data_IF_608326486978
#
_entry.id   IF_608326486978
#
_cell.length_a   1.000
_cell.length_b   1.000
_cell.length_c   1.000
_cell.angle_alpha   90.00
_cell.angle_beta   90.00
_cell.angle_gamma   90.00
#
_symmetry.space_group_name_H-M   'P 1'
#
loop_
_entity.id
_entity.type
_entity.pdbx_description
1 polymer ?
#
# COMPACT_ATOMS: atom_id res chain seq x y z
N UNK A 1 -9.63 10.92 -55.89
CA UNK A 1 -8.89 11.75 -54.57
C UNK A 1 -8.93 12.99 -55.12
N UNK A 2 -9.34 13.91 -53.65
CA UNK A 2 -8.59 15.04 -52.87
C UNK A 2 -9.99 15.46 -51.68
N UNK A 3 -9.22 16.09 -51.09
CA UNK A 3 -9.22 16.41 -49.63
C UNK A 3 -9.72 17.86 -50.12
N UNK A 4 -10.82 19.14 -49.66
CA UNK A 4 -10.12 20.27 -49.34
C UNK A 4 -11.53 20.55 -48.37
N UNK A 5 -10.99 21.35 -47.46
CA UNK A 5 -11.73 22.18 -46.48
C UNK A 5 -12.26 23.98 -46.60
N UNK A 6 -13.12 24.26 -46.44
CA UNK A 6 -13.15 25.71 -46.03
C UNK A 6 -13.96 26.12 -45.03
N UNK A 7 -13.90 27.07 -44.13
CA UNK A 7 -14.56 26.90 -43.18
C UNK A 7 -14.92 28.37 -43.53
N UNK A 8 -15.84 29.17 -43.00
CA UNK A 8 -16.52 30.20 -42.96
C UNK A 8 -17.76 30.76 -41.75
N UNK A 9 -17.10 31.62 -41.08
CA UNK A 9 -17.83 31.78 -39.54
C UNK A 9 -18.48 33.22 -40.26
N UNK A 10 -19.75 33.57 -40.15
CA UNK A 10 -20.04 35.36 -39.35
C UNK A 10 -20.21 35.54 -38.41
N UNK A 11 -19.35 36.92 -37.81
CA UNK A 11 -19.25 37.86 -36.77
C UNK A 11 -20.77 38.28 -36.76
N UNK A 12 -21.49 38.02 -35.40
CA UNK A 12 -22.28 39.05 -35.18
C UNK A 12 -22.11 40.06 -33.72
N UNK A 13 -20.98 41.07 -34.13
CA UNK A 13 -21.14 42.09 -32.84
C UNK A 13 -22.17 43.25 -32.48
N UNK A 14 -22.94 42.67 -31.49
CA UNK A 14 -23.56 44.09 -31.50
C UNK A 14 -23.90 44.39 -29.51
N UNK A 15 -23.03 45.57 -29.62
CA UNK A 15 -23.35 46.32 -27.87
C UNK A 15 -24.40 46.98 -27.84
N UNK A 16 -25.12 46.37 -26.91
CA UNK A 16 -25.80 47.44 -26.36
C UNK A 16 -25.67 47.78 -24.80
N UNK A 17 -25.23 48.97 -24.22
CA UNK A 17 -25.30 48.75 -23.03
C UNK A 17 -26.63 49.24 -22.75
N UNK A 18 -27.17 48.85 -21.45
CA UNK A 18 -27.92 49.04 -20.80
C UNK A 18 -28.06 48.55 -19.41
N UNK A 19 -28.00 49.69 -18.43
CA UNK A 19 -27.79 49.21 -17.27
C UNK A 19 -29.20 48.89 -16.40
N UNK A 20 -29.17 47.86 -15.80
CA UNK A 20 -30.36 47.19 -15.03
C UNK A 20 -29.45 46.36 -13.46
N UNK A 21 -29.27 47.15 -12.47
CA UNK A 21 -28.88 46.52 -10.98
C UNK A 21 -30.62 45.45 -10.94
N UNK A 22 -30.19 44.55 -10.70
CA UNK A 22 -30.66 43.96 -9.33
C UNK A 22 -30.07 41.99 -9.36
N UNK A 23 -29.96 42.14 -7.92
CA UNK A 23 -30.23 40.51 -7.04
C UNK A 23 -29.45 39.54 -7.87
N UNK A 24 -28.06 39.34 -7.72
CA UNK A 24 -27.89 37.83 -7.38
C UNK A 24 -28.06 37.18 -6.58
N UNK A 25 -28.88 36.41 -6.25
CA UNK A 25 -29.78 35.31 -5.54
C UNK A 25 -28.55 34.37 -5.19
N UNK A 26 -27.89 34.46 -3.75
CA UNK A 26 -26.62 33.51 -3.62
C UNK A 26 -27.20 32.30 -2.84
N UNK A 27 -27.40 31.24 -4.04
CA UNK A 27 -27.26 29.77 -3.98
C UNK A 27 -26.85 29.31 -2.81
N UNK A 28 -27.50 28.84 -1.79
CA UNK A 28 -26.66 27.93 -0.70
C UNK A 28 -25.84 27.01 -0.76
N UNK A 29 -24.62 27.35 -0.70
CA UNK A 29 -23.19 26.89 -0.93
C UNK A 29 -23.12 25.07 -0.43
N UNK A 30 -23.96 24.07 -1.04
CA UNK A 30 -23.48 22.65 -0.39
C UNK A 30 -22.29 21.98 0.05
N UNK A 31 -22.43 21.70 1.70
CA UNK A 31 -21.00 21.55 2.32
C UNK A 31 -20.38 21.01 1.33
N UNK A 32 -19.19 21.11 0.90
CA UNK A 32 -18.18 20.42 0.27
C UNK A 32 -17.66 19.34 1.27
N UNK A 33 -18.01 18.14 0.26
CA UNK A 33 -17.88 17.02 1.07
C UNK A 33 -16.54 16.47 1.07
N UNK A 34 -15.28 17.13 1.72
CA UNK A 34 -14.45 16.30 2.04
C UNK A 34 -14.30 15.23 1.73
N UNK A 35 -13.79 14.59 0.29
CA UNK A 35 -13.46 13.51 0.36
C UNK A 35 -12.05 13.50 0.68
N UNK A 36 -11.95 12.51 1.81
CA UNK A 36 -10.64 12.21 2.30
C UNK A 36 -10.25 11.17 1.87
N UNK A 37 -8.94 11.39 0.62
CA UNK A 37 -8.38 11.09 0.01
C UNK A 37 -8.19 10.08 0.33
N UNK A 38 -8.26 8.68 -0.26
CA UNK A 38 -7.79 7.33 0.02
C UNK A 38 -6.36 7.26 0.89
N UNK A 39 -5.96 7.02 2.09
CA UNK A 39 -4.90 7.14 2.84
C UNK A 39 -4.01 5.91 1.97
N UNK A 40 -2.97 5.70 1.14
CA UNK A 40 -2.34 4.85 0.88
C UNK A 40 -1.73 4.11 1.82
N UNK A 41 -2.77 2.53 2.16
CA UNK A 41 -2.01 1.59 2.63
C UNK A 41 -0.93 1.32 2.49
N UNK A 42 0.53 1.77 3.53
CA UNK A 42 1.89 1.45 3.78
C UNK A 42 1.88 -0.10 3.81
N UNK A 43 3.03 -0.53 2.90
CA UNK A 43 3.09 -2.02 2.93
C UNK A 43 4.59 -2.41 3.35
N UNK A 44 4.92 -2.83 4.52
CA UNK A 44 6.53 -3.31 4.92
C UNK A 44 6.59 -4.57 5.60
N UNK A 45 7.68 -5.18 5.01
CA UNK A 45 8.07 -6.28 5.98
C UNK A 45 9.72 -5.97 6.82
N UNK A 46 9.37 -6.32 8.09
CA UNK A 46 10.43 -5.52 9.08
C UNK A 46 11.02 -6.93 9.84
N UNK A 47 11.79 -6.91 9.88
CA UNK A 47 12.50 -8.16 10.91
C UNK A 47 12.14 -7.57 12.36
N UNK A 48 11.87 -8.83 13.00
CA UNK A 48 12.17 -8.47 14.74
C UNK A 48 12.46 -9.82 15.45
N UNK A 49 12.71 -9.71 16.66
CA UNK A 49 13.41 -10.60 17.53
C UNK A 49 13.17 -10.07 19.02
N UNK A 50 12.75 -11.58 19.30
CA UNK A 50 12.70 -11.08 21.47
C UNK A 50 13.92 -10.20 21.67
N UNK A 51 15.26 -10.49 21.08
CA UNK A 51 16.14 -9.76 21.33
C UNK A 51 16.33 -8.51 21.58
N UNK A 52 16.67 -7.84 22.23
CA UNK A 52 16.72 -6.16 22.34
C UNK A 52 18.20 -5.80 21.78
N UNK A 53 17.64 -5.19 20.54
CA UNK A 53 18.86 -4.63 19.38
C UNK A 53 19.36 -2.94 19.91
N UNK A 54 20.40 -2.59 19.48
CA UNK A 54 20.61 -1.44 19.77
C UNK A 54 20.29 0.19 18.39
N UNK A 55 19.02 0.79 19.57
CA UNK A 55 17.89 1.55 18.29
C UNK A 55 16.80 0.68 18.03
N UNK A 56 16.50 -0.09 18.46
CA UNK A 56 15.54 -0.98 17.92
C UNK A 56 14.10 -0.29 18.89
N UNK A 57 13.24 -0.07 18.21
CA UNK A 57 12.07 0.16 18.27
C UNK A 57 11.22 -1.39 19.06
N UNK A 58 10.45 -0.79 19.89
CA UNK A 58 9.70 -1.81 20.87
C UNK A 58 7.93 -2.06 20.43
N UNK A 59 8.08 -3.42 20.07
CA UNK A 59 6.02 -3.56 19.54
C UNK A 59 5.52 -4.69 20.22
N UNK A 60 4.45 -4.47 20.79
CA UNK A 60 3.72 -5.64 21.82
C UNK A 60 2.85 -6.45 20.76
N UNK A 61 3.14 -7.78 20.83
CA UNK A 61 2.46 -8.87 19.81
C UNK A 61 2.49 -10.44 20.65
N UNK A 62 1.26 -10.85 20.67
CA UNK A 62 0.89 -12.09 21.02
C UNK A 62 1.26 -12.39 22.86
N UNK A 63 1.26 -11.44 23.13
CA UNK A 63 1.25 -11.49 24.56
C UNK A 63 3.13 -11.23 24.62
N UNK A 64 4.09 -10.56 23.79
CA UNK A 64 5.54 -10.75 23.87
C UNK A 64 5.98 -9.49 23.76
N UNK A 65 6.77 -8.56 23.85
CA UNK A 65 7.46 -7.87 23.42
C UNK A 65 8.91 -8.30 22.03
N UNK A 66 8.60 -7.66 21.09
CA UNK A 66 9.10 -7.37 19.76
C UNK A 66 10.44 -6.92 19.61
N UNK A 67 11.39 -6.39 19.23
CA UNK A 67 12.55 -5.23 18.86
C UNK A 67 12.68 -5.41 17.58
N UNK A 68 12.37 -4.59 16.90
CA UNK A 68 12.34 -4.56 15.15
C UNK A 68 13.67 -3.77 14.86
N UNK A 69 14.29 -4.78 14.08
CA UNK A 69 15.55 -4.35 13.62
C UNK A 69 15.36 -2.77 12.49
N UNK A 70 15.75 -1.62 12.65
CA UNK A 70 16.11 -0.51 12.30
C UNK A 70 16.87 -0.64 10.69
N UNK A 71 17.42 -1.26 10.72
CA UNK A 71 18.23 -1.62 9.46
C UNK A 71 17.71 -2.43 8.48
N UNK A 72 16.85 -2.94 8.83
CA UNK A 72 16.24 -3.99 7.42
C UNK A 72 14.54 -3.59 7.73
N UNK A 73 14.52 -3.68 6.33
CA UNK A 73 12.56 -3.20 5.78
C UNK A 73 12.88 -3.79 4.19
N UNK A 74 11.58 -4.51 4.09
CA UNK A 74 10.93 -4.66 2.57
C UNK A 74 10.16 -3.71 2.36
N UNK A 75 10.08 -3.42 1.17
CA UNK A 75 8.81 -2.36 0.68
C UNK A 75 7.57 -3.30 -0.55
N UNK A 76 6.64 -2.60 -0.60
CA UNK A 76 6.28 -3.23 -2.14
C UNK A 76 7.33 -3.49 -3.39
N UNK A 77 7.64 -2.56 -3.78
CA UNK A 77 9.29 -2.71 -4.53
C UNK A 77 10.19 -3.91 -4.44
N UNK A 78 10.44 -3.87 -3.43
CA UNK A 78 11.17 -5.17 -2.95
C UNK A 78 10.42 -6.58 -3.39
N UNK A 79 9.09 -6.58 -3.95
CA UNK A 79 8.54 -8.03 -4.39
C UNK A 79 8.27 -8.05 -6.07
N UNK A 80 8.34 -9.45 -6.27
CA UNK A 80 8.29 -9.43 -7.75
C UNK A 80 6.74 -9.88 -7.73
N UNK A 81 6.21 -10.20 -6.76
CA UNK A 81 4.95 -11.25 -6.92
C UNK A 81 4.56 -11.70 -5.55
N UNK A 82 2.97 -12.07 -5.21
CA UNK A 82 2.21 -12.26 -4.76
C UNK A 82 1.30 -13.36 -4.76
N UNK A 83 1.49 -14.67 -4.37
CA UNK A 83 0.51 -15.70 -4.18
C UNK A 83 -0.51 -16.06 -3.26
N UNK A 84 -1.51 -16.53 -3.37
CA UNK A 84 -2.67 -17.08 -2.74
C UNK A 84 -2.47 -18.65 -2.51
N UNK A 85 -2.26 -19.18 -1.63
CA UNK A 85 -2.12 -20.41 -1.43
C UNK A 85 -2.56 -21.51 -0.57
N UNK A 86 -3.46 -22.05 -0.50
CA UNK A 86 -4.02 -23.57 0.50
C UNK A 86 -2.45 -24.25 1.30
N UNK A 87 -2.66 -24.64 2.35
CA UNK A 87 -2.23 -25.13 3.21
C UNK A 87 -2.52 -26.59 3.20
N UNK A 88 -1.93 -27.43 3.97
CA UNK A 88 -2.61 -28.69 4.45
C UNK A 88 -3.65 -28.76 4.87
N UNK A 89 -3.99 -27.52 5.72
CA UNK A 89 -5.05 -27.63 6.49
C UNK A 89 -5.95 -26.57 6.00
N UNK A 90 -6.23 -26.59 5.26
CA UNK A 90 -6.67 -25.45 4.08
C UNK A 90 -7.14 -24.25 4.33
N UNK A 91 -5.58 -23.40 5.28
CA UNK A 91 -6.02 -22.25 5.37
C UNK A 91 -5.27 -21.67 4.10
N UNK A 92 -5.68 -20.23 4.12
CA UNK A 92 -5.10 -19.51 2.69
C UNK A 92 -3.96 -18.68 3.29
N UNK A 93 -3.09 -18.63 2.91
CA UNK A 93 -1.47 -18.31 2.98
C UNK A 93 -0.94 -17.47 1.85
N UNK A 94 -0.94 -16.16 2.09
CA UNK A 94 -0.07 -15.26 1.64
C UNK A 94 1.51 -15.23 1.31
N UNK A 95 1.72 -15.82 0.00
CA UNK A 95 3.64 -16.28 0.04
C UNK A 95 3.72 -15.18 -1.22
N UNK A 96 4.87 -14.44 -0.60
CA UNK A 96 5.25 -13.32 -0.77
C UNK A 96 6.70 -13.59 -1.86
N UNK A 97 7.00 -13.26 -3.09
CA UNK A 97 8.05 -13.58 -3.88
C UNK A 97 9.15 -12.07 -3.62
N UNK A 98 10.08 -12.31 -3.31
CA UNK A 98 10.92 -11.15 -3.41
C UNK A 98 11.55 -10.95 -5.02
N UNK A 99 11.50 -9.47 -4.76
CA UNK A 99 12.12 -9.40 -6.11
C UNK A 99 14.31 -9.32 -5.75
N UNK A 100 14.97 -9.15 -7.61
CA UNK A 100 16.35 -9.65 -7.04
C UNK A 100 16.75 -8.59 -5.85
N UNK A 101 16.58 -7.39 -5.80
CA UNK A 101 16.73 -6.30 -5.36
C UNK A 101 15.91 -6.29 -3.40
N UNK A 102 14.96 -7.09 -3.61
CA UNK A 102 14.28 -7.53 -2.04
C UNK A 102 15.61 -9.04 -1.55
N UNK A 103 15.71 -9.82 -2.84
CA UNK A 103 15.65 -11.18 -2.24
C UNK A 103 17.70 -10.89 -1.72
N UNK A 104 18.54 -9.83 -2.20
CA UNK A 104 19.51 -9.14 -2.03
C UNK A 104 19.69 -8.84 -0.37
N UNK A 105 18.50 -7.76 -0.12
CA UNK A 105 18.33 -7.22 1.29
C UNK A 105 18.05 -8.34 2.11
N UNK A 106 17.42 -9.34 1.84
CA UNK A 106 17.35 -10.45 2.66
C UNK A 106 18.32 -11.43 3.19
N UNK A 107 19.63 -11.38 1.92
CA UNK A 107 20.66 -11.99 2.31
C UNK A 107 21.57 -11.05 2.94
N UNK A 108 21.40 -9.80 3.20
CA UNK A 108 21.90 -9.35 4.35
C UNK A 108 21.85 -8.73 5.66
N UNK A 109 20.51 -9.67 5.90
CA UNK A 109 19.21 -9.40 7.07
C UNK A 109 20.16 -10.67 7.77
N UNK A 110 20.80 -9.91 9.04
CA UNK A 110 21.65 -10.90 10.13
C UNK A 110 20.69 -11.97 10.73
N UNK A 111 20.86 -12.94 10.05
CA UNK A 111 19.95 -14.20 10.91
C UNK A 111 20.47 -14.60 12.34
N UNK A 112 20.86 -14.14 13.45
CA UNK A 112 21.00 -14.31 14.60
C UNK A 112 20.57 -12.99 15.41
N UNK A 113 20.11 -12.01 14.71
CA UNK A 113 19.00 -11.17 15.35
C UNK A 113 17.63 -10.70 14.94
N UNK A 114 17.48 -11.35 13.80
CA UNK A 114 16.48 -10.94 12.71
C UNK A 114 15.59 -12.66 12.31
N UNK A 115 15.12 -13.35 13.33
CA UNK A 115 14.32 -14.78 13.32
C UNK A 115 13.17 -14.72 12.85
N UNK A 116 12.64 -13.45 12.79
CA UNK A 116 11.07 -13.36 12.61
C UNK A 116 10.58 -12.32 11.36
N UNK A 117 10.07 -12.43 10.41
CA UNK A 117 9.59 -11.16 9.83
C UNK A 117 7.67 -10.67 10.40
N UNK A 118 7.85 -9.64 10.10
CA UNK A 118 6.78 -9.23 10.71
C UNK A 118 6.31 -7.99 9.57
N UNK A 119 4.71 -8.70 8.61
CA UNK A 119 4.49 -8.11 7.96
C UNK A 119 3.28 -6.93 8.26
N UNK A 120 3.33 -5.26 7.91
CA UNK A 120 2.61 -4.23 8.63
C UNK A 120 2.15 -3.69 7.01
N UNK A 121 0.94 -3.64 7.75
CA UNK A 121 -0.12 -3.00 6.31
C UNK A 121 -0.74 -1.78 6.69
N UNK A 122 -0.58 -0.43 6.44
CA UNK A 122 -0.74 0.63 7.06
C UNK A 122 -0.88 0.78 8.43
N UNK A 123 0.12 0.51 8.50
CA UNK A 123 0.76 0.76 9.71
C UNK A 123 0.49 0.12 10.90
N UNK A 124 -0.11 -1.14 10.64
CA UNK A 124 -0.15 -2.04 11.60
C UNK A 124 0.24 -3.63 11.15
N UNK A 125 0.45 -4.04 12.89
CA UNK A 125 1.03 -5.85 12.68
C UNK A 125 -0.18 -6.46 11.78
N UNK A 126 0.07 -7.39 10.97
CA UNK A 126 -1.06 -8.17 9.92
C UNK A 126 -0.02 -9.57 10.57
N UNK A 127 0.97 -9.99 10.28
CA UNK A 127 0.72 -11.60 10.72
C UNK A 127 2.91 -11.40 10.79
N UNK A 128 2.87 -12.41 11.93
CA UNK A 128 4.14 -12.71 12.05
C UNK A 128 4.36 -14.45 11.46
N UNK A 129 6.10 -14.06 10.51
CA UNK A 129 6.55 -15.27 10.18
C UNK A 129 7.54 -15.67 10.65
N UNK A 130 7.87 -16.91 10.62
CA UNK A 130 9.19 -17.35 10.94
C UNK A 130 10.42 -17.25 9.50
N UNK A 131 11.51 -16.83 9.52
CA UNK A 131 12.40 -17.07 8.73
C UNK A 131 13.06 -17.78 8.34
N UNK A 132 13.25 -18.71 7.30
CA UNK A 132 13.82 -20.04 6.87
C UNK A 132 14.40 -19.77 5.97
N UNK A 133 14.98 -18.34 5.60
CA UNK A 133 16.18 -18.15 3.97
C UNK A 133 15.05 -19.26 2.98
N UNK A 134 13.92 -18.92 2.75
CA UNK A 134 13.47 -19.27 1.77
C UNK A 134 13.09 -18.41 0.70
N UNK A 135 13.11 -18.21 -0.67
CA UNK A 135 12.74 -17.66 -1.63
C UNK A 135 11.15 -17.13 -2.11
N UNK A 136 10.05 -17.89 -1.21
CA UNK A 136 9.04 -17.26 -1.11
C UNK A 136 8.84 -16.96 0.73
N UNK A 137 8.30 -16.10 0.91
CA UNK A 137 7.50 -15.67 2.54
C UNK A 137 6.60 -16.15 2.86
N UNK A 138 5.92 -16.77 3.71
CA UNK A 138 4.72 -17.24 3.83
C UNK A 138 4.20 -16.45 5.14
N UNK A 139 2.62 -15.85 4.83
CA UNK A 139 2.09 -14.98 6.17
C UNK A 139 0.84 -15.33 6.18
N UNK A 140 0.81 -16.38 7.14
CA UNK A 140 -1.00 -16.95 7.43
C UNK A 140 -1.46 -15.42 8.44
N UNK A 141 -2.54 -14.64 7.99
CA UNK A 141 -3.73 -13.75 8.29
C UNK A 141 -5.13 -14.10 9.46
N UNK A 142 -4.87 -15.47 9.33
CA UNK A 142 -5.89 -16.00 10.27
C UNK A 142 -6.95 -16.51 9.72
N UNK A 143 -8.08 -15.85 8.64
CA UNK A 143 -8.88 -16.06 7.77
C UNK A 143 -9.06 -15.48 6.24
N UNK A 144 -9.37 -16.38 5.28
CA UNK A 144 -9.89 -16.54 3.74
C UNK A 144 -9.81 -14.79 3.49
N UNK A 145 -10.85 -14.20 4.05
CA UNK A 145 -11.53 -12.77 3.45
C UNK A 145 -10.58 -11.71 3.84
N UNK A 146 -10.14 -11.97 4.99
CA UNK A 146 -8.73 -10.73 5.63
C UNK A 146 -7.82 -11.22 4.74
N UNK A 147 -7.26 -12.32 4.43
CA UNK A 147 -6.33 -12.59 3.57
C UNK A 147 -6.50 -11.95 2.08
N UNK A 148 -7.64 -12.16 1.63
CA UNK A 148 -7.78 -11.69 0.25
C UNK A 148 -7.87 -9.92 0.55
N UNK A 149 -8.69 -9.43 1.39
CA UNK A 149 -7.97 -7.93 1.72
C UNK A 149 -6.85 -7.30 1.60
N UNK A 150 -6.06 -8.10 2.36
CA UNK A 150 -4.75 -7.81 2.83
C UNK A 150 -3.99 -8.10 1.38
N UNK A 151 -3.80 -9.20 0.76
CA UNK A 151 -3.36 -9.00 -0.48
C UNK A 151 -3.33 -8.42 -1.44
N UNK A 152 -5.44 -8.17 -1.69
CA UNK A 152 -5.51 -6.92 -2.64
C UNK A 152 -4.93 -5.03 -1.89
N UNK A 153 -4.66 -5.33 -0.97
CA UNK A 153 -4.16 -3.53 -0.17
C UNK A 153 -2.47 -3.63 -0.65
N UNK A 154 -1.84 -5.15 -0.38
CA UNK A 154 -0.43 -4.84 -0.98
C UNK A 154 -0.70 -4.42 -1.97
N UNK A 155 -1.31 -5.02 -3.52
CA UNK A 155 -1.25 -5.13 -5.01
C UNK A 155 -1.48 -3.56 -5.49
N UNK A 156 -2.67 -3.08 -4.52
CA UNK A 156 -2.66 -1.79 -5.34
C UNK A 156 -2.05 -0.68 -5.01
N UNK A 157 -0.93 -1.01 -4.37
CA UNK A 157 -0.10 0.15 -3.68
C UNK A 157 0.75 0.46 -5.02
N UNK A 158 0.56 0.65 -6.10
CA UNK A 158 1.16 0.94 -7.21
C UNK A 158 1.32 2.31 -7.05
N UNK A 159 2.74 3.05 -6.80
CA UNK A 159 3.04 4.60 -6.84
C UNK A 159 2.72 5.30 -7.86
#
# INVERSE_FOLDING_TARGET
>A
MKKLLLVTLPLIAVMLTGGCRSAQVRSPAAPAVSAVAPQLQTFEIVSVSTEVTKGAGQISLMNKNWYVDPRFRLTREDLASLYLRQDREGNTIIYLKPSVTGQEKLQHMSQKQAPHLLMVVGGRAVSLSSYRQAGLLPFYVGDEKKTREIAGAIVNQTL
#
